data_IF_068296521693
#
_entry.id   IF_068296521693
#
_cell.length_a   1.000
_cell.length_b   1.000
_cell.length_c   1.000
_cell.angle_alpha   90.00
_cell.angle_beta   90.00
_cell.angle_gamma   90.00
#
_symmetry.space_group_name_H-M   'P 1'
#
loop_
_entity.id
_entity.type
_entity.pdbx_description
1 polymer ?
#
# COMPACT_ATOMS: atom_id res chain seq x y z
N UNK A 1 7.45 10.21 -9.14
CA UNK A 1 6.00 9.82 -9.07
C UNK A 1 5.65 8.36 -9.66
N UNK A 2 5.18 7.47 -8.85
CA UNK A 2 4.83 5.98 -9.12
C UNK A 2 3.40 5.73 -10.45
N UNK A 3 3.81 5.17 -11.52
CA UNK A 3 2.40 5.57 -12.21
C UNK A 3 2.35 4.04 -12.72
N UNK A 4 1.20 3.45 -12.35
CA UNK A 4 0.77 1.86 -12.23
C UNK A 4 1.25 1.40 -13.54
N UNK A 5 1.08 2.06 -14.76
CA UNK A 5 0.91 1.86 -16.05
C UNK A 5 2.26 1.69 -16.54
N UNK A 6 3.21 2.09 -15.64
CA UNK A 6 4.84 1.92 -15.95
C UNK A 6 5.37 0.49 -15.68
N UNK A 7 4.38 -0.56 -15.07
CA UNK A 7 4.53 -1.86 -14.66
C UNK A 7 3.56 -2.64 -15.06
N UNK A 8 3.95 -3.87 -15.60
CA UNK A 8 3.39 -5.05 -16.16
C UNK A 8 2.05 -5.58 -15.10
N UNK A 9 0.82 -6.44 -15.76
CA UNK A 9 -0.16 -6.21 -15.58
C UNK A 9 0.16 -7.85 -14.43
N UNK A 10 -0.17 -8.00 -13.25
CA UNK A 10 -0.03 -9.35 -12.17
C UNK A 10 1.20 -9.07 -11.61
N UNK A 11 2.49 -8.26 -11.46
CA UNK A 11 3.54 -7.90 -10.63
C UNK A 11 3.29 -7.23 -9.63
N UNK A 12 3.84 -7.74 -8.28
CA UNK A 12 3.91 -6.71 -6.93
C UNK A 12 3.87 -5.19 -7.36
N UNK A 13 5.17 -4.76 -7.85
CA UNK A 13 4.88 -3.41 -8.49
C UNK A 13 3.38 -2.68 -9.24
N UNK A 14 2.91 -3.69 -9.66
CA UNK A 14 1.84 -2.94 -10.19
C UNK A 14 0.54 -2.76 -9.22
N UNK A 15 0.78 -3.89 -8.53
CA UNK A 15 -0.16 -3.60 -6.91
C UNK A 15 -0.15 -2.70 -6.06
N UNK A 16 1.32 -2.60 -6.15
CA UNK A 16 1.88 -1.56 -4.81
C UNK A 16 1.53 0.13 -5.39
N UNK A 17 1.69 0.28 -6.92
CA UNK A 17 1.91 1.34 -7.18
C UNK A 17 0.08 1.61 -7.79
N UNK A 18 -0.91 0.52 -8.20
CA UNK A 18 -2.57 0.81 -8.09
C UNK A 18 -2.62 1.07 -6.59
N UNK A 19 -1.99 0.44 -5.57
CA UNK A 19 -2.33 1.49 -3.92
C UNK A 19 -1.89 2.40 -3.48
N UNK A 20 -1.13 2.62 -3.80
CA UNK A 20 -0.71 4.04 -3.60
C UNK A 20 -0.98 5.45 -4.74
N UNK A 21 -1.96 4.88 -6.04
CA UNK A 21 -2.50 5.24 -6.69
C UNK A 21 -3.96 5.55 -6.24
N UNK A 22 -4.70 4.45 -5.47
CA UNK A 22 -6.28 4.94 -4.87
C UNK A 22 -6.13 5.76 -3.86
N UNK A 23 -4.90 6.02 -2.50
CA UNK A 23 -4.51 6.61 -1.80
C UNK A 23 -4.22 7.87 -2.60
N UNK A 24 -3.24 8.38 -3.38
CA UNK A 24 -3.41 9.54 -3.86
C UNK A 24 -4.79 10.54 -4.35
N UNK A 25 -5.60 9.30 -5.17
CA UNK A 25 -6.70 9.53 -5.65
C UNK A 25 -8.13 9.75 -4.24
N UNK A 26 -7.52 9.60 -3.50
CA UNK A 26 -8.60 9.46 -2.58
C UNK A 26 -9.91 8.06 -2.22
N UNK A 27 -9.27 7.44 -3.15
CA UNK A 27 -10.18 6.00 -3.47
C UNK A 27 -10.30 4.86 -2.63
N UNK A 28 -10.95 5.33 -1.33
CA UNK A 28 -10.17 4.62 0.28
C UNK A 28 -10.88 2.97 0.07
N UNK A 29 -12.13 2.84 -0.10
CA UNK A 29 -13.00 1.58 -0.50
C UNK A 29 -12.08 0.51 -1.45
N UNK A 30 -11.48 1.28 -2.60
CA UNK A 30 -10.28 0.18 -3.28
C UNK A 30 -8.62 0.34 -2.83
N UNK A 31 -8.63 1.18 -2.40
CA UNK A 31 -7.49 1.18 -1.78
C UNK A 31 -7.29 0.22 -0.37
N UNK A 32 -8.78 0.00 0.54
CA UNK A 32 -8.26 -1.11 1.54
C UNK A 32 -8.87 -2.29 0.81
N UNK A 33 -9.51 -2.46 -0.28
CA UNK A 33 -10.13 -3.85 -0.97
C UNK A 33 -8.48 -4.04 -1.78
N UNK A 34 -7.40 -3.29 -1.91
CA UNK A 34 -6.34 -4.15 -2.36
C UNK A 34 -5.25 -4.40 -1.23
N UNK A 35 -5.57 -4.48 0.18
CA UNK A 35 -4.75 -5.13 1.78
C UNK A 35 -5.08 -6.45 1.55
N UNK A 36 -4.64 -7.13 2.20
CA UNK A 36 -4.53 -8.57 2.76
C UNK A 36 -5.81 -8.89 3.27
N UNK A 37 -6.23 -10.20 2.99
CA UNK A 37 -7.19 -11.02 3.76
C UNK A 37 -7.04 -10.65 5.16
N UNK A 38 -6.07 -10.86 5.83
CA UNK A 38 -5.54 -10.80 7.18
C UNK A 38 -6.22 -9.39 7.57
N UNK A 39 -5.83 -8.51 6.57
CA UNK A 39 -6.13 -6.87 6.60
C UNK A 39 -7.46 -6.88 6.89
N UNK A 40 -8.62 -7.07 5.84
CA UNK A 40 -9.82 -6.86 5.63
C UNK A 40 -10.57 -7.65 6.82
N UNK A 41 -9.94 -8.74 7.30
CA UNK A 41 -10.85 -9.38 8.34
C UNK A 41 -10.63 -9.09 10.07
N UNK A 42 -9.62 -8.30 10.04
CA UNK A 42 -9.36 -7.50 11.47
C UNK A 42 -10.53 -6.20 11.34
N UNK A 43 -11.55 -6.36 12.75
CA UNK A 43 -12.95 -5.31 13.16
C UNK A 43 -11.97 -3.96 13.63
N UNK A 44 -10.68 -3.98 13.99
CA UNK A 44 -9.79 -2.46 14.64
C UNK A 44 -9.04 -2.01 13.38
N UNK A 45 -8.63 -2.44 12.13
CA UNK A 45 -7.44 -1.97 10.76
C UNK A 45 -8.37 -1.20 10.38
N UNK A 46 -9.62 -1.37 10.41
CA UNK A 46 -10.31 0.20 9.47
C UNK A 46 -10.26 1.22 10.18
N UNK A 47 -10.75 1.10 11.04
CA UNK A 47 -10.39 2.85 12.13
C UNK A 47 -8.99 3.25 12.07
N UNK A 48 -8.48 2.05 12.35
CA UNK A 48 -6.44 2.34 12.20
C UNK A 48 -6.14 3.07 10.86
N UNK A 49 -6.76 2.38 9.32
CA UNK A 49 -6.65 3.21 8.23
C UNK A 49 -7.17 4.29 7.92
N UNK A 50 -8.11 4.62 8.45
CA UNK A 50 -9.32 6.24 8.91
C UNK A 50 -8.08 7.02 8.92
N UNK A 51 -7.31 6.64 10.49
CA UNK A 51 -6.44 7.29 10.80
C UNK A 51 -5.44 8.02 9.98
N UNK A 52 -4.61 6.50 9.60
CA UNK A 52 -3.73 6.82 9.40
C UNK A 52 -3.46 7.31 7.78
N UNK A 53 -4.29 7.25 6.79
CA UNK A 53 -4.05 7.35 4.90
C UNK A 53 -5.43 8.32 5.17
N UNK A 54 -6.60 8.54 5.95
CA UNK A 54 -7.71 9.65 5.40
C UNK A 54 -7.77 11.08 5.63
N UNK A 55 -6.05 11.18 6.99
CA UNK A 55 -6.25 12.19 7.22
C UNK A 55 -5.07 13.28 6.47
N UNK A 56 -4.67 12.06 5.78
CA UNK A 56 -3.37 12.30 4.67
C UNK A 56 -3.48 12.50 3.28
N UNK A 57 -3.21 13.56 2.83
CA UNK A 57 -3.47 13.61 1.11
C UNK A 57 -2.36 13.34 0.48
N UNK A 58 -2.08 12.29 -0.23
CA UNK A 58 -0.65 11.81 -0.67
C UNK A 58 -0.29 12.94 -2.23
N UNK A 59 0.56 13.36 -2.13
CA UNK A 59 1.09 14.25 -3.13
C UNK A 59 1.68 13.15 -4.35
N UNK A 60 2.79 12.77 -3.89
CA UNK A 60 3.96 11.39 -4.39
C UNK A 60 4.79 10.52 -3.63
N UNK A 61 4.91 9.63 -4.09
CA UNK A 61 5.99 8.34 -3.46
C UNK A 61 7.08 8.24 -4.74
N UNK A 62 7.70 7.58 -3.73
CA UNK A 62 9.36 7.03 -4.55
C UNK A 62 9.77 5.67 -4.07
N UNK A 63 10.08 4.81 -4.90
CA UNK A 63 10.45 3.36 -4.42
C UNK A 63 12.36 3.83 -3.74
N UNK A 64 12.39 3.84 -2.94
CA UNK A 64 14.06 3.87 -2.30
C UNK A 64 14.25 2.86 -2.77
N UNK A 65 14.00 1.48 -2.02
CA UNK A 65 14.43 -0.17 -2.28
C UNK A 65 13.49 -0.81 -2.38
N UNK A 66 13.77 -2.02 -3.10
CA UNK A 66 12.92 -3.26 -2.62
C UNK A 66 13.74 -4.81 -2.52
N UNK A 67 12.99 -5.46 -1.86
CA UNK A 67 13.64 -6.69 -1.07
C UNK A 67 12.37 -7.68 -1.83
N UNK A 68 13.31 -8.62 -2.55
CA UNK A 68 12.12 -9.79 -3.20
C UNK A 68 12.38 -11.19 -2.32
N UNK A 69 11.35 -11.64 -1.81
CA UNK A 69 11.31 -13.53 -1.70
C UNK A 69 10.37 -13.58 -2.54
N UNK A 70 10.29 -15.24 -2.56
CA UNK A 70 9.47 -16.14 -3.73
C UNK A 70 8.26 -15.61 -3.58
N UNK A 71 7.32 -15.60 -2.60
CA UNK A 71 5.80 -15.13 -2.15
C UNK A 71 5.45 -13.63 -1.73
N UNK A 72 6.80 -12.95 -1.69
CA UNK A 72 6.72 -11.47 -0.57
C UNK A 72 7.63 -10.66 -1.49
N UNK A 73 7.33 -9.40 -1.91
CA UNK A 73 8.52 -8.52 -1.95
C UNK A 73 7.93 -7.15 -0.96
N UNK A 74 8.74 -6.51 -0.63
CA UNK A 74 8.95 -5.67 0.79
C UNK A 74 9.20 -4.15 -0.19
N UNK A 75 8.48 -3.16 -0.47
CA UNK A 75 9.22 -1.81 -0.84
C UNK A 75 9.23 -0.64 0.36
N UNK A 76 10.74 -0.61 0.57
CA UNK A 76 11.25 0.65 1.16
C UNK A 76 10.70 1.71 0.25
N UNK A 77 9.31 2.69 0.73
CA UNK A 77 8.99 3.71 0.07
C UNK A 77 9.35 4.95 0.78
N UNK A 78 9.32 6.27 0.31
CA UNK A 78 8.90 7.39 0.64
C UNK A 78 8.21 8.10 -0.46
N UNK A 79 7.37 8.42 0.66
CA UNK A 79 6.10 8.94 0.53
C UNK A 79 6.04 10.90 1.08
N UNK A 80 5.63 11.78 0.08
CA UNK A 80 5.35 12.94 0.30
C UNK A 80 3.27 13.63 0.84
N UNK A 81 3.33 14.29 1.78
CA UNK A 81 1.62 14.32 1.87
C UNK A 81 1.56 15.40 2.39
N UNK A 82 0.26 15.85 2.74
CA UNK A 82 -0.61 17.09 3.69
C UNK A 82 -0.90 16.40 4.83
N UNK A 83 -1.12 16.99 5.74
CA UNK A 83 -1.92 16.35 6.69
C UNK A 83 -3.65 17.48 6.48
N UNK A 84 -4.49 16.97 6.57
CA UNK A 84 -5.60 17.83 6.66
C UNK A 84 -5.66 19.30 6.83
N UNK A 85 -5.98 20.37 6.13
CA UNK A 85 -5.86 21.74 6.96
C UNK A 85 -4.84 22.16 7.32
N UNK A 86 -3.71 21.63 6.53
CA UNK A 86 -2.04 21.95 6.20
C UNK A 86 -1.46 22.48 4.54
N UNK A 87 -0.84 23.20 4.73
CA UNK A 87 -0.09 23.50 3.27
C UNK A 87 1.29 23.52 3.52
N UNK A 88 2.04 22.73 4.39
CA UNK A 88 3.49 22.61 4.32
C UNK A 88 3.67 20.65 4.19
N UNK A 89 4.37 20.80 3.24
CA UNK A 89 4.45 19.00 2.80
C UNK A 89 5.04 18.07 3.73
N UNK A 90 4.96 16.82 4.27
CA UNK A 90 5.51 16.38 5.24
C UNK A 90 6.30 14.66 4.39
N UNK A 91 6.95 14.67 4.42
CA UNK A 91 8.04 13.30 4.49
C UNK A 91 7.78 12.20 5.59
N UNK A 92 7.43 10.84 4.58
CA UNK A 92 7.98 9.65 5.70
C UNK A 92 8.46 8.54 4.87
N UNK A 93 9.11 7.73 5.38
CA UNK A 93 10.00 6.64 4.98
C UNK A 93 9.27 5.25 5.49
N UNK A 94 8.99 4.07 5.32
CA UNK A 94 7.88 2.90 5.69
C UNK A 94 8.26 1.51 4.38
N UNK A 95 8.17 0.48 4.64
CA UNK A 95 8.01 -0.95 4.22
C UNK A 95 6.36 -0.80 3.82
N UNK A 96 6.86 -1.32 2.53
CA UNK A 96 4.80 -1.59 1.94
C UNK A 96 5.11 -2.78 1.37
N UNK A 97 4.58 -4.13 2.19
CA UNK A 97 4.43 -5.54 1.88
C UNK A 97 3.71 -5.95 0.91
N UNK A 98 4.27 -6.15 -0.29
CA UNK A 98 3.62 -6.99 -0.87
C UNK A 98 3.60 -8.33 -1.49
N UNK A 99 2.04 -9.55 -1.16
CA UNK A 99 2.98 -10.52 -0.74
C UNK A 99 1.18 -11.71 -1.47
N UNK A 100 1.88 -13.02 -1.53
CA UNK A 100 0.62 -13.82 -2.16
C UNK A 100 -0.35 -14.59 -0.71
N UNK A 101 -1.43 -14.19 -0.65
CA UNK A 101 -2.19 -14.39 0.27
C UNK A 101 -3.07 -15.81 -0.15
N UNK A 102 -3.22 -16.72 0.55
CA UNK A 102 -4.34 -18.18 0.04
C UNK A 102 -5.02 -17.56 1.36
N UNK A 103 -4.70 -17.98 2.33
CA UNK A 103 -5.74 -17.71 3.92
C UNK A 103 -4.99 -16.63 4.31
N UNK A 104 -5.76 -16.13 5.62
CA UNK A 104 -5.49 -15.15 6.36
C UNK A 104 -4.12 -15.37 7.00
N UNK A 105 -3.33 -14.86 7.07
CA UNK A 105 -1.91 -15.30 7.42
C UNK A 105 -0.98 -16.32 6.96
N UNK A 106 -1.16 -16.43 5.43
CA UNK A 106 -0.96 -18.06 4.88
C UNK A 106 -0.26 -17.40 3.57
N UNK A 107 0.54 -17.63 3.45
CA UNK A 107 1.31 -16.79 2.06
C UNK A 107 1.51 -18.28 1.11
N UNK A 108 0.92 -18.17 0.18
CA UNK A 108 0.75 -18.71 -1.09
C UNK A 108 1.29 -18.74 -2.30
N UNK A 109 1.92 -19.53 -3.36
CA UNK A 109 2.74 -19.24 -4.59
C UNK A 109 1.54 -19.20 -5.90
N UNK A 110 0.35 -19.73 -5.49
CA UNK A 110 -0.73 -20.02 -6.94
C UNK A 110 -1.71 -18.73 -6.62
N UNK A 111 -2.08 -17.54 -5.58
CA UNK A 111 -2.67 -16.44 -5.33
C UNK A 111 -2.70 -15.32 -5.76
N UNK A 112 -3.56 -14.30 -6.18
CA UNK A 112 -2.90 -12.61 -6.34
C UNK A 112 -2.40 -12.66 -5.53
N UNK A 113 -1.89 -11.34 -5.70
CA UNK A 113 -0.86 -10.28 -4.96
C UNK A 113 -1.88 -9.68 -4.15
N UNK A 114 -1.18 -9.12 -2.53
CA UNK A 114 -2.34 -8.38 -1.93
C UNK A 114 -1.39 -7.36 -1.11
N UNK A 115 -1.61 -6.60 -0.76
CA UNK A 115 -0.89 -5.19 -0.14
C UNK A 115 -0.46 -5.52 1.70
N UNK A 116 0.10 -5.35 2.11
CA UNK A 116 0.26 -5.14 3.91
C UNK A 116 0.96 -3.79 4.30
N UNK A 117 -0.08 -2.75 3.96
CA UNK A 117 0.36 -1.64 4.82
C UNK A 117 1.51 -1.92 6.00
N UNK A 118 2.00 -1.10 6.17
CA UNK A 118 2.44 -1.20 7.55
C UNK A 118 1.90 -0.14 8.29
N UNK A 119 1.49 -0.20 9.71
CA UNK A 119 0.27 0.59 9.83
C UNK A 119 2.08 1.91 10.56
N UNK A 120 1.99 2.81 10.07
CA UNK A 120 3.43 3.67 10.99
C UNK A 120 2.98 4.93 11.35
#
# INVERSE_FOLDING_TARGET
MIDPNSYATGTPERLMADWLSCWKQEEWDKMFNLTSKTWRGSEELPELFEVEYYSRKLLGAEIIKKHAYENEVDFKIRVYYFYAGTTTPKEKVFFLGVFREGAPGTLSSTVDWVVDPDLV
#
